data_IF_326028486886
#
_entry.id   IF_326028486886
#
_cell.length_a   1.000
_cell.length_b   1.000
_cell.length_c   1.000
_cell.angle_alpha   90.00
_cell.angle_beta   90.00
_cell.angle_gamma   90.00
#
_symmetry.space_group_name_H-M   'P 1'
#
loop_
_entity.id
_entity.type
_entity.pdbx_description
1 polymer ?
#
# COMPACT_ATOMS: atom_id res chain seq x y z
N UNK A 1 -21.76 -2.45 -13.26
CA UNK A 1 -19.77 -2.81 -14.17
C UNK A 1 -19.35 -1.23 -13.33
N UNK A 2 -18.84 -1.41 -12.46
CA UNK A 2 -18.04 -0.28 -11.68
C UNK A 2 -17.09 -0.06 -12.43
N UNK A 3 -16.87 1.20 -13.39
CA UNK A 3 -15.58 1.46 -14.07
C UNK A 3 -14.65 1.68 -13.24
N UNK A 4 -13.64 1.18 -13.24
CA UNK A 4 -12.34 1.55 -12.35
C UNK A 4 -11.73 3.37 -13.03
N UNK A 5 -11.56 3.68 -12.40
CA UNK A 5 -11.25 5.38 -12.91
C UNK A 5 -9.67 5.16 -12.66
N UNK A 6 -8.80 5.59 -13.62
CA UNK A 6 -7.46 6.37 -13.53
C UNK A 6 -7.29 7.32 -12.60
N UNK A 7 -6.32 7.20 -12.09
CA UNK A 7 -6.24 8.54 -10.81
C UNK A 7 -6.97 8.51 -9.40
N UNK A 8 -8.05 7.60 -9.14
CA UNK A 8 -9.11 7.55 -8.18
C UNK A 8 -8.65 5.97 -7.88
N UNK A 9 -8.73 4.87 -8.15
CA UNK A 9 -8.78 3.67 -7.93
C UNK A 9 -7.26 3.14 -8.19
N UNK A 10 -6.28 3.12 -9.10
CA UNK A 10 -4.88 3.31 -9.38
C UNK A 10 -4.24 4.06 -10.16
N UNK A 11 -2.93 4.05 -10.20
CA UNK A 11 -2.31 5.42 -10.89
C UNK A 11 -0.97 4.18 -11.40
N UNK A 12 -0.31 4.96 -12.44
CA UNK A 12 0.90 4.55 -13.00
C UNK A 12 2.36 5.33 -12.14
N UNK A 13 3.40 4.52 -11.89
CA UNK A 13 4.05 4.87 -11.13
C UNK A 13 4.99 5.04 -12.30
N UNK A 14 6.53 6.16 -12.13
CA UNK A 14 7.60 6.54 -13.19
C UNK A 14 8.25 5.42 -13.86
N UNK A 15 7.77 4.20 -13.39
CA UNK A 15 8.33 2.46 -13.92
C UNK A 15 7.10 2.25 -14.27
N UNK A 16 5.90 2.60 -15.00
CA UNK A 16 4.61 1.68 -15.80
C UNK A 16 4.24 0.68 -14.84
N UNK A 17 4.22 0.73 -13.20
CA UNK A 17 4.16 -0.27 -12.35
C UNK A 17 2.58 0.41 -12.00
N UNK A 18 1.45 -0.66 -11.68
CA UNK A 18 0.07 -0.13 -11.46
C UNK A 18 -0.04 -0.16 -9.58
N UNK A 19 0.02 0.95 -8.99
CA UNK A 19 -0.22 1.16 -7.71
C UNK A 19 -1.89 1.61 -7.71
N UNK A 20 -2.35 0.35 -6.89
CA UNK A 20 -3.88 0.60 -6.47
C UNK A 20 -3.86 1.69 -5.08
N UNK A 21 -4.85 2.73 -5.16
CA UNK A 21 -5.18 3.28 -3.74
C UNK A 21 -5.39 2.68 -2.58
N UNK A 22 -5.48 3.24 -1.60
CA UNK A 22 -6.73 3.18 -0.33
C UNK A 22 -8.24 3.21 -1.02
N UNK A 23 -8.52 4.21 -1.50
CA UNK A 23 -9.88 4.20 -2.20
C UNK A 23 -10.35 3.24 -2.70
N UNK A 24 -9.55 2.75 -3.89
CA UNK A 24 -9.90 1.16 -4.75
C UNK A 24 -10.33 0.13 -4.05
N UNK A 25 -9.43 -0.08 -2.63
CA UNK A 25 -9.80 -1.02 -1.44
C UNK A 25 -10.69 -0.78 -0.66
N UNK A 26 -11.48 0.47 -0.18
CA UNK A 26 -12.39 1.43 0.66
C UNK A 26 -13.89 0.80 -0.56
N UNK A 27 -13.55 1.12 -1.85
CA UNK A 27 -14.81 1.01 -2.85
C UNK A 27 -14.93 -0.52 -2.71
N UNK A 28 -14.04 -1.49 -2.85
CA UNK A 28 -14.21 -3.21 -3.10
C UNK A 28 -14.44 -3.58 -1.68
N UNK A 29 -14.55 -2.84 -1.01
CA UNK A 29 -15.26 -3.56 0.06
C UNK A 29 -14.55 -4.63 1.29
N UNK A 30 -13.45 -4.90 0.78
CA UNK A 30 -12.63 -6.50 1.11
C UNK A 30 -11.24 -6.47 1.03
N UNK A 31 -10.69 -6.77 1.70
CA UNK A 31 -8.97 -7.34 1.87
C UNK A 31 -8.67 -8.12 0.88
N UNK A 32 -8.02 -8.01 -0.41
CA UNK A 32 -7.50 -8.69 -1.43
C UNK A 32 -6.68 -9.88 -1.07
N UNK A 33 -5.90 -9.73 -0.13
CA UNK A 33 -4.64 -10.79 0.17
C UNK A 33 -3.39 -10.55 -0.22
N UNK A 34 -2.89 -9.90 -1.23
CA UNK A 34 -1.78 -9.98 -2.00
C UNK A 34 -0.78 -9.09 -1.47
N UNK A 35 -1.16 -8.11 -0.32
CA UNK A 35 -0.16 -7.37 0.46
C UNK A 35 0.06 -5.94 -0.10
N UNK A 36 -0.77 -5.12 -0.68
CA UNK A 36 -0.85 -3.75 -0.94
C UNK A 36 -0.28 -3.02 -0.12
N UNK A 37 0.84 -2.08 -0.54
CA UNK A 37 2.01 -0.99 0.38
C UNK A 37 0.05 0.03 1.01
N UNK A 38 -0.66 0.36 0.69
CA UNK A 38 -1.81 1.27 1.49
C UNK A 38 -2.68 0.07 1.66
N UNK A 39 -2.85 -1.04 1.71
CA UNK A 39 -3.50 -1.86 2.32
C UNK A 39 -4.57 -1.00 3.67
N UNK A 40 -5.78 -0.82 3.88
CA UNK A 40 -6.95 -0.05 4.96
C UNK A 40 -6.73 -0.93 5.71
N UNK A 41 -6.93 -2.39 5.57
CA UNK A 41 -7.33 -3.62 6.21
C UNK A 41 -6.62 -4.56 7.21
N UNK A 42 -5.19 -3.78 7.76
CA UNK A 42 -4.31 -4.05 7.85
C UNK A 42 -3.24 -5.83 7.91
N UNK A 43 -3.75 -6.43 6.37
CA UNK A 43 -3.57 -7.13 5.77
C UNK A 43 -4.18 -8.54 6.19
N UNK A 44 -5.59 -8.28 6.41
CA UNK A 44 -6.38 -9.33 7.26
C UNK A 44 -6.26 -10.49 6.69
N UNK A 45 -6.39 -10.44 5.60
CA UNK A 45 -6.95 -11.50 4.40
C UNK A 45 -5.68 -12.10 3.81
N UNK A 46 -4.24 -11.56 4.38
CA UNK A 46 -3.08 -11.85 4.11
C UNK A 46 -2.64 -13.53 4.68
N UNK A 47 -2.59 -14.42 4.07
CA UNK A 47 -2.03 -15.66 5.14
C UNK A 47 -0.43 -15.61 5.25
N UNK A 48 -0.56 -15.89 6.87
CA UNK A 48 1.21 -16.04 7.55
C UNK A 48 2.09 -16.93 6.39
N UNK A 49 2.76 -16.64 6.54
CA UNK A 49 4.12 -15.52 7.58
C UNK A 49 4.24 -14.27 6.62
N UNK A 50 3.35 -14.40 6.18
CA UNK A 50 3.67 -12.88 4.54
C UNK A 50 2.95 -11.67 5.53
N UNK A 51 1.47 -11.82 6.32
CA UNK A 51 1.06 -10.72 6.80
C UNK A 51 2.19 -10.18 7.76
N UNK A 52 2.63 -11.01 8.87
CA UNK A 52 3.43 -10.53 9.83
C UNK A 52 4.93 -9.76 9.03
N UNK A 53 5.24 -10.13 7.79
CA UNK A 53 6.25 -9.06 7.15
C UNK A 53 5.93 -7.86 6.64
N UNK A 54 4.86 -7.96 6.21
CA UNK A 54 4.21 -6.43 5.38
C UNK A 54 3.86 -5.58 6.41
N UNK A 55 3.37 -6.04 7.83
CA UNK A 55 3.35 -5.35 9.11
C UNK A 55 4.31 -4.59 9.30
N UNK A 56 5.41 -5.54 9.65
CA UNK A 56 6.50 -5.26 9.96
C UNK A 56 7.28 -3.97 9.11
N UNK A 57 7.49 -4.90 7.74
CA UNK A 57 7.81 -3.64 7.02
C UNK A 57 7.13 -2.22 6.67
N UNK A 58 5.97 -1.81 7.04
CA UNK A 58 5.52 -0.71 7.31
C UNK A 58 5.85 -0.08 8.31
N UNK A 59 6.06 -0.65 9.35
CA UNK A 59 6.35 -0.08 10.77
C UNK A 59 8.14 0.71 10.03
N UNK A 60 9.00 -0.21 9.40
CA UNK A 60 10.37 -0.04 9.12
C UNK A 60 9.93 1.20 8.07
N UNK A 61 9.47 1.40 7.31
CA UNK A 61 9.45 2.39 5.74
C UNK A 61 9.28 3.55 6.72
N UNK A 62 8.22 3.93 8.09
CA UNK A 62 7.89 4.90 8.92
C UNK A 62 9.57 5.18 9.46
N UNK A 63 10.12 4.23 10.06
CA UNK A 63 11.54 4.94 10.62
C UNK A 63 12.94 5.41 9.55
N UNK A 64 12.77 4.64 8.03
CA UNK A 64 13.70 4.93 7.35
C UNK A 64 13.05 6.26 6.69
N UNK A 65 11.92 6.62 6.55
CA UNK A 65 11.26 8.07 6.68
C UNK A 65 11.79 9.11 7.54
N UNK A 66 11.65 9.11 8.38
CA UNK A 66 12.50 9.54 9.47
C UNK A 66 13.46 9.88 10.14
N UNK A 67 14.60 9.16 9.25
CA UNK A 67 15.99 9.28 8.66
C UNK A 67 16.83 9.65 7.80
N UNK A 68 16.15 10.80 6.60
CA UNK A 68 16.45 11.46 5.96
C UNK A 68 16.53 12.96 5.95
N UNK A 69 17.04 13.35 6.94
CA UNK A 69 17.66 14.89 7.26
C UNK A 69 19.02 14.46 8.02
N UNK A 70 19.94 14.97 6.72
CA UNK A 70 20.56 15.08 7.39
C UNK A 70 20.53 16.83 6.98
N UNK A 71 20.03 17.52 8.12
CA UNK A 71 19.90 18.76 7.93
C UNK A 71 21.78 19.51 8.03
N UNK A 72 22.12 19.73 7.22
CA UNK A 72 22.78 21.36 7.69
C UNK A 72 24.09 21.42 5.95
N UNK A 73 23.69 22.40 5.69
CA UNK A 73 24.63 23.54 5.11
C UNK A 73 26.11 23.17 4.15
#
# INVERSE_FOLDING_TARGET
MSRLKQGADFYYDEHDNIVLTAEYHLNKGYCCGHGCLHCPYDYENVPEPRRTLFLKERNNVQQKANKQTPQNR
#
